data_IF_376199667228
#
_entry.id   IF_376199667228
#
_cell.length_a   1.000
_cell.length_b   1.000
_cell.length_c   1.000
_cell.angle_alpha   90.00
_cell.angle_beta   90.00
_cell.angle_gamma   90.00
#
_symmetry.space_group_name_H-M   'P 1'
#
loop_
_entity.id
_entity.type
_entity.pdbx_description
1 polymer ?
#
# COMPACT_ATOMS: atom_id res chain seq x y z
N UNK A 1 -23.91 -22.75 -20.04
CA UNK A 1 -22.54 -23.35 -18.85
C UNK A 1 -21.48 -22.30 -19.09
N UNK A 2 -21.30 -20.97 -20.19
CA UNK A 2 -20.95 -20.45 -21.03
C UNK A 2 -20.60 -18.45 -19.72
N UNK A 3 -22.09 -18.66 -19.91
CA UNK A 3 -21.93 -16.98 -19.44
C UNK A 3 -21.86 -16.74 -18.24
N UNK A 4 -21.84 -17.96 -17.21
CA UNK A 4 -21.27 -17.57 -15.21
C UNK A 4 -19.62 -17.50 -15.65
N UNK A 5 -19.36 -18.02 -16.35
CA UNK A 5 -17.67 -17.92 -16.42
C UNK A 5 -17.49 -16.58 -16.96
N UNK A 6 -18.13 -15.86 -17.95
CA UNK A 6 -17.61 -14.74 -18.19
C UNK A 6 -17.96 -13.05 -16.88
N UNK A 7 -19.34 -14.08 -16.68
CA UNK A 7 -19.65 -12.87 -15.47
C UNK A 7 -18.41 -13.12 -13.92
N UNK A 8 -17.80 -13.78 -13.99
CA UNK A 8 -16.96 -14.31 -12.97
C UNK A 8 -15.59 -13.49 -13.19
N UNK A 9 -15.31 -13.45 -14.43
CA UNK A 9 -13.88 -12.75 -15.14
C UNK A 9 -14.50 -11.40 -14.62
N UNK A 10 -15.80 -10.71 -15.59
CA UNK A 10 -15.93 -9.51 -15.18
C UNK A 10 -15.64 -9.10 -13.95
N UNK A 11 -16.20 -10.11 -12.89
CA UNK A 11 -16.22 -9.63 -11.51
C UNK A 11 -14.93 -9.34 -11.14
N UNK A 12 -13.95 -10.51 -11.31
CA UNK A 12 -12.58 -10.15 -11.03
C UNK A 12 -11.91 -9.11 -11.14
N UNK A 13 -12.55 -8.66 -12.70
CA UNK A 13 -11.56 -7.58 -12.72
C UNK A 13 -12.03 -6.10 -12.48
N UNK A 14 -13.48 -6.28 -12.28
CA UNK A 14 -14.17 -5.38 -11.40
C UNK A 14 -13.62 -4.75 -10.24
N UNK A 15 -13.18 -6.20 -9.07
CA UNK A 15 -12.19 -6.41 -7.83
C UNK A 15 -10.91 -5.61 -8.11
N UNK A 16 -10.24 -6.12 -9.23
CA UNK A 16 -8.70 -5.65 -9.04
C UNK A 16 -8.55 -3.77 -9.24
N UNK A 17 -9.76 -3.31 -10.08
CA UNK A 17 -9.54 -1.88 -10.33
C UNK A 17 -9.84 -0.71 -9.27
N UNK A 18 -10.48 -2.11 -7.98
CA UNK A 18 -10.11 -1.07 -6.86
C UNK A 18 -8.90 -1.31 -6.31
N UNK A 19 -7.51 -0.27 -6.51
CA UNK A 19 -6.33 -0.44 -6.12
C UNK A 19 -6.25 0.13 -5.22
N UNK A 20 -7.06 -0.29 -4.26
CA UNK A 20 -7.54 0.37 -2.25
C UNK A 20 -6.67 0.08 -1.67
N UNK A 21 -6.28 -1.71 -1.56
CA UNK A 21 -5.94 -2.29 -0.69
C UNK A 21 -4.33 -2.42 -0.84
N UNK A 22 -3.45 -2.17 -1.49
CA UNK A 22 -2.34 -2.39 -1.98
C UNK A 22 -1.86 -1.04 -2.34
N UNK A 23 -2.19 0.36 -2.03
CA UNK A 23 -1.62 1.30 -2.71
C UNK A 23 -0.92 2.28 -1.32
N UNK A 24 0.23 1.97 -1.63
CA UNK A 24 1.35 2.76 -0.62
C UNK A 24 0.69 4.18 -0.62
N UNK A 25 -0.19 4.30 -1.11
CA UNK A 25 -0.24 6.21 -1.31
C UNK A 25 -1.12 6.77 -0.85
N UNK A 26 -1.54 6.39 0.20
CA UNK A 26 -2.22 6.49 1.39
C UNK A 26 -1.33 7.04 2.87
N UNK A 27 -0.32 5.78 2.85
CA UNK A 27 0.95 6.29 4.09
C UNK A 27 2.03 7.33 3.30
N UNK A 28 2.02 7.23 2.26
CA UNK A 28 2.85 8.10 1.49
C UNK A 28 2.81 9.71 1.91
N UNK A 29 1.52 9.89 1.75
CA UNK A 29 0.84 11.22 2.37
C UNK A 29 1.21 11.59 3.57
N UNK A 30 1.64 10.69 4.48
CA UNK A 30 2.14 11.37 6.07
C UNK A 30 3.58 11.07 5.71
N UNK A 31 4.06 10.11 4.87
CA UNK A 31 5.81 9.92 4.59
C UNK A 31 6.24 11.25 3.48
N UNK A 32 5.67 12.33 3.31
CA UNK A 32 5.83 12.82 2.09
C UNK A 32 7.72 13.25 1.82
N UNK A 33 8.38 13.63 3.11
CA UNK A 33 9.88 13.63 2.71
C UNK A 33 10.46 13.02 3.88
N UNK A 34 10.25 11.48 3.79
CA UNK A 34 11.13 10.41 4.27
C UNK A 34 10.86 9.54 3.62
N UNK A 35 12.03 8.31 4.23
CA UNK A 35 12.01 7.05 3.63
C UNK A 35 11.06 6.05 4.22
N UNK A 36 10.71 4.95 3.97
CA UNK A 36 10.15 3.93 4.19
C UNK A 36 10.52 3.24 4.77
N UNK A 37 11.48 2.55 6.07
CA UNK A 37 12.55 1.15 5.84
C UNK A 37 11.25 0.37 7.03
N UNK A 38 12.04 -0.60 6.96
CA UNK A 38 10.86 -1.90 7.89
C UNK A 38 11.96 -1.89 9.57
N UNK A 39 10.93 -2.03 9.87
CA UNK A 39 11.53 -1.89 11.65
C UNK A 39 11.51 -0.61 12.60
N UNK A 40 13.15 -0.33 12.40
CA UNK A 40 13.78 0.90 13.25
C UNK A 40 13.99 1.58 12.15
N UNK A 41 14.04 2.91 12.38
CA UNK A 41 15.10 4.32 11.37
C UNK A 41 16.32 3.45 11.46
N UNK A 42 17.07 4.02 10.54
CA UNK A 42 18.23 4.23 10.59
C UNK A 42 19.15 5.00 11.72
N UNK A 43 20.35 4.42 11.97
CA UNK A 43 20.91 5.64 13.39
C UNK A 43 21.10 6.85 12.69
N UNK A 44 21.01 7.34 12.09
CA UNK A 44 21.29 8.62 11.06
C UNK A 44 19.75 9.64 10.89
N UNK A 45 18.39 8.37 11.33
CA UNK A 45 17.53 9.57 10.80
C UNK A 45 16.52 8.91 11.84
N UNK A 46 15.25 10.11 12.02
CA UNK A 46 14.68 10.08 13.23
C UNK A 46 12.92 9.26 12.72
N UNK A 47 12.27 8.21 13.59
CA UNK A 47 11.24 8.04 12.91
C UNK A 47 10.09 8.97 13.37
N UNK A 48 9.84 9.36 12.12
CA UNK A 48 8.63 10.59 12.20
C UNK A 48 6.98 10.10 11.94
N UNK A 49 6.84 8.74 11.64
CA UNK A 49 5.71 8.18 10.88
C UNK A 49 5.98 6.91 10.75
N UNK A 50 4.77 6.22 10.90
CA UNK A 50 4.52 4.39 10.16
C UNK A 50 4.55 4.60 8.53
N UNK A 51 4.47 3.89 7.88
CA UNK A 51 4.15 3.46 6.19
C UNK A 51 3.28 2.07 6.43
N UNK A 52 2.83 1.85 5.18
CA UNK A 52 1.62 1.00 5.04
C UNK A 52 2.48 -0.43 5.58
N UNK A 53 1.83 -1.10 6.43
CA UNK A 53 2.43 -2.72 7.48
C UNK A 53 3.53 -2.04 8.73
N UNK A 54 4.40 -2.76 8.81
CA UNK A 54 5.34 -2.86 9.82
C UNK A 54 6.75 -2.14 9.54
N UNK A 55 6.06 -1.22 8.55
CA UNK A 55 7.36 -0.25 8.22
C UNK A 55 7.48 0.97 8.94
N UNK A 56 8.49 1.90 9.33
CA UNK A 56 8.44 2.91 9.65
C UNK A 56 8.61 4.41 8.92
N UNK A 57 8.06 5.57 8.77
CA UNK A 57 8.28 6.18 8.06
C UNK A 57 9.87 6.91 8.81
N UNK A 58 10.53 7.35 8.30
CA UNK A 58 12.16 7.98 8.68
C UNK A 58 12.82 8.89 8.18
N UNK A 59 12.82 9.83 9.14
CA UNK A 59 13.25 11.46 8.36
C UNK A 59 14.45 12.16 9.11
#
# INVERSE_FOLDING_TARGET
MKILYLLFSLLLLALQVSPGFSSPRRDMLFCKNGSCHFGRCPFHLVKVGSCFGFRSCCK
#
